data_IF_601622150118
#
_entry.id   IF_601622150118
#
_cell.length_a   1.000
_cell.length_b   1.000
_cell.length_c   1.000
_cell.angle_alpha   90.00
_cell.angle_beta   90.00
_cell.angle_gamma   90.00
#
_symmetry.space_group_name_H-M   'P 1'
#
loop_
_entity.id
_entity.type
_entity.pdbx_description
1 polymer ?
#
# COMPACT_ATOMS: atom_id res chain seq x y z
N UNK A 1 22.18 10.24 -4.56
CA UNK A 1 21.09 10.31 -4.44
C UNK A 1 20.28 9.23 -4.80
N UNK A 2 19.04 8.56 -3.99
CA UNK A 2 18.05 7.73 -3.80
C UNK A 2 16.82 8.71 -3.94
N UNK A 3 15.41 8.02 -4.72
CA UNK A 3 14.11 8.27 -4.96
C UNK A 3 13.13 7.48 -4.63
N UNK A 4 12.27 8.06 -3.50
CA UNK A 4 11.16 7.43 -3.16
C UNK A 4 10.10 7.63 -4.13
N UNK A 5 9.80 6.80 -4.52
CA UNK A 5 8.06 7.16 -4.91
C UNK A 5 7.12 6.58 -4.20
N UNK A 6 6.02 7.52 -3.66
CA UNK A 6 4.91 7.74 -2.12
C UNK A 6 3.77 7.32 -3.23
N UNK A 7 2.72 6.15 -3.50
CA UNK A 7 1.94 6.05 -4.01
C UNK A 7 0.72 5.46 -3.06
N UNK A 8 -0.33 6.12 -3.44
CA UNK A 8 -2.17 5.47 -3.21
C UNK A 8 -2.30 4.75 -4.08
N UNK A 9 -3.36 3.52 -3.24
CA UNK A 9 -4.50 3.03 -3.57
C UNK A 9 -5.78 3.21 -3.25
N UNK A 10 -6.42 3.03 -4.06
CA UNK A 10 -8.33 2.67 -3.00
C UNK A 10 -9.00 4.40 -3.77
N UNK A 11 -8.02 5.11 -5.06
CA UNK A 11 -8.72 6.24 -5.46
C UNK A 11 -10.46 6.19 -5.47
N UNK A 12 -11.31 6.82 -5.16
CA UNK A 12 -12.81 6.80 -5.96
C UNK A 12 -12.70 5.95 -7.40
N UNK A 13 -11.51 6.57 -8.32
CA UNK A 13 -12.00 6.37 -9.60
C UNK A 13 -10.93 4.79 -9.56
N UNK A 14 -10.67 4.20 -8.81
CA UNK A 14 -9.63 2.87 -9.04
C UNK A 14 -10.56 1.79 -9.44
N UNK A 15 -10.37 1.63 -10.40
CA UNK A 15 -10.27 0.14 -10.73
C UNK A 15 -9.54 -1.05 -10.72
N UNK A 16 -9.71 -2.35 -10.56
CA UNK A 16 -8.65 -3.27 -10.39
C UNK A 16 -7.47 -2.86 -11.64
N UNK A 17 -7.83 -2.55 -12.85
CA UNK A 17 -7.16 -2.46 -14.19
C UNK A 17 -6.17 -1.35 -13.58
N UNK A 18 -6.30 0.14 -13.10
CA UNK A 18 -5.63 1.33 -12.64
C UNK A 18 -4.70 0.86 -11.67
N UNK A 19 -5.27 -0.13 -10.68
CA UNK A 19 -3.98 -0.95 -9.67
C UNK A 19 -2.89 -1.30 -10.40
N UNK A 20 -3.53 -2.16 -11.43
CA UNK A 20 -2.43 -2.93 -11.52
C UNK A 20 -1.62 -1.88 -12.61
N UNK A 21 -1.95 -1.13 -13.33
CA UNK A 21 -1.40 -0.04 -14.51
C UNK A 21 -0.58 0.42 -13.14
N UNK A 22 -1.13 1.27 -11.96
CA UNK A 22 -0.21 2.22 -11.28
C UNK A 22 1.00 1.34 -10.76
N UNK A 23 1.01 -0.04 -10.48
CA UNK A 23 1.53 -1.30 -10.17
C UNK A 23 2.89 -1.18 -10.86
N UNK A 24 2.72 -1.32 -12.36
CA UNK A 24 3.57 -1.49 -13.51
C UNK A 24 4.18 -0.15 -13.60
N UNK A 25 3.92 0.58 -13.73
CA UNK A 25 4.39 2.00 -13.76
C UNK A 25 5.62 1.92 -12.74
N UNK A 26 5.53 1.80 -11.34
CA UNK A 26 6.29 2.17 -10.34
C UNK A 26 7.74 1.27 -10.92
N UNK A 27 7.25 -0.74 -10.92
CA UNK A 27 8.34 -1.22 -11.42
C UNK A 27 8.96 -0.90 -12.53
N UNK A 28 8.56 -0.08 -13.54
CA UNK A 28 9.04 0.62 -14.86
C UNK A 28 9.91 1.41 -14.72
N UNK A 29 9.80 2.47 -13.90
CA UNK A 29 10.32 3.77 -13.55
C UNK A 29 11.64 4.41 -12.39
N UNK A 30 12.41 5.14 -12.66
CA UNK A 30 13.64 5.12 -11.97
C UNK A 30 13.05 5.12 -10.66
N UNK A 31 12.47 4.98 -9.87
CA UNK A 31 12.15 5.07 -8.39
C UNK A 31 12.72 3.68 -7.94
N UNK A 32 13.57 4.04 -7.01
CA UNK A 32 14.07 3.06 -6.37
C UNK A 32 13.90 2.42 -5.16
N UNK A 33 12.85 3.26 -4.23
CA UNK A 33 12.08 3.00 -3.04
C UNK A 33 10.63 3.16 -3.73
N UNK A 34 9.75 2.47 -3.38
CA UNK A 34 8.37 2.42 -3.73
C UNK A 34 7.49 2.49 -2.38
N UNK A 35 6.64 3.17 -1.97
CA UNK A 35 6.31 3.48 -0.44
C UNK A 35 4.53 3.59 -1.03
N UNK A 36 3.86 2.42 -0.74
CA UNK A 36 2.54 2.60 -0.95
C UNK A 36 1.66 2.67 -0.37
N UNK A 37 0.50 2.93 -0.07
CA UNK A 37 -0.89 2.88 0.88
C UNK A 37 -1.96 2.79 0.31
N UNK A 38 -2.81 2.20 1.33
CA UNK A 38 -4.38 2.47 0.93
C UNK A 38 -4.63 3.76 1.00
N UNK A 39 -5.57 4.53 0.44
CA UNK A 39 -6.45 5.94 0.97
C UNK A 39 -7.36 6.00 2.17
N UNK A 40 -6.94 6.43 3.15
CA UNK A 40 -7.34 6.16 4.49
C UNK A 40 -8.57 7.65 5.12
N UNK A 41 -9.75 7.45 4.67
CA UNK A 41 -10.30 8.51 5.49
C UNK A 41 -9.94 9.19 6.83
N UNK A 42 -9.44 9.93 7.24
CA UNK A 42 -9.02 10.53 8.41
C UNK A 42 -9.61 11.26 8.94
N UNK A 43 -10.61 10.92 10.22
CA UNK A 43 -11.27 11.82 11.20
C UNK A 43 -10.74 13.21 10.55
N UNK A 44 -11.52 14.26 10.71
CA UNK A 44 -11.51 15.81 10.48
C UNK A 44 -10.94 15.87 9.11
N UNK A 45 -10.68 14.85 8.05
CA UNK A 45 -10.39 15.41 6.58
C UNK A 45 -11.76 15.48 5.98
N UNK A 46 -11.66 16.27 4.96
CA UNK A 46 -12.82 16.33 4.00
C UNK A 46 -13.39 15.03 3.06
N UNK A 47 -12.53 14.06 2.92
CA UNK A 47 -12.44 12.56 2.80
C UNK A 47 -13.16 12.03 3.42
N UNK A 48 -13.05 11.85 4.72
CA UNK A 48 -13.83 11.30 5.79
C UNK A 48 -15.43 11.84 5.85
N UNK A 49 -15.08 13.38 6.25
CA UNK A 49 -16.64 13.89 5.98
C UNK A 49 -17.67 13.33 4.88
N UNK A 50 -17.04 13.21 3.69
CA UNK A 50 -17.79 12.68 2.91
C UNK A 50 -18.15 11.05 2.76
N UNK A 51 -17.09 10.62 2.93
CA UNK A 51 -17.43 9.00 3.21
C UNK A 51 -18.29 8.87 4.62
N UNK A 52 -18.65 9.62 5.09
CA UNK A 52 -19.29 9.48 6.22
C UNK A 52 -20.88 10.14 6.04
N UNK A 53 -21.32 11.24 4.99
CA UNK A 53 -22.37 11.44 4.88
C UNK A 53 -23.01 10.49 3.72
N UNK A 54 -21.69 10.13 3.09
CA UNK A 54 -22.49 8.88 2.09
C UNK A 54 -22.66 7.60 2.46
N UNK A 55 -22.24 7.08 3.75
CA UNK A 55 -22.57 5.85 4.38
C UNK A 55 -21.99 4.95 4.00
N UNK A 56 -20.59 4.81 3.77
CA UNK A 56 -19.59 4.55 3.32
C UNK A 56 -18.31 4.61 3.68
N UNK A 57 -18.31 4.76 4.98
CA UNK A 57 -17.37 4.40 5.83
C UNK A 57 -17.83 3.06 6.70
N UNK A 58 -16.69 1.98 6.37
CA UNK A 58 -16.95 0.58 7.35
C UNK A 58 -16.77 0.56 8.79
N UNK A 59 -15.77 1.32 9.49
CA UNK A 59 -15.40 1.82 11.36
C UNK A 59 -15.48 3.04 10.95
N UNK A 60 -16.28 3.23 11.70
CA UNK A 60 -16.88 4.90 12.45
C UNK A 60 -17.25 5.14 13.92
N UNK A 61 -17.04 3.84 14.79
CA UNK A 61 -17.87 4.11 16.27
C UNK A 61 -15.74 4.33 16.81
N UNK A 62 -15.31 5.45 17.04
CA UNK A 62 -14.62 5.92 17.96
C UNK A 62 -14.60 6.31 19.24
N UNK A 63 -13.37 6.19 19.80
CA UNK A 63 -12.11 5.61 20.03
C UNK A 63 -11.83 4.40 19.58
N UNK A 64 -12.71 3.11 19.64
CA UNK A 64 -12.57 1.11 19.38
C UNK A 64 -12.15 1.33 17.85
N UNK A 65 -12.45 1.95 16.78
CA UNK A 65 -12.29 1.75 15.72
C UNK A 65 -10.93 2.00 15.11
N UNK A 66 -9.87 2.81 15.66
CA UNK A 66 -8.75 3.70 15.35
C UNK A 66 -7.73 2.32 14.97
N UNK A 67 -7.70 1.27 15.50
CA UNK A 67 -6.61 0.25 15.17
C UNK A 67 -6.68 0.28 13.57
N UNK A 68 -7.95 0.28 12.73
CA UNK A 68 -7.98 -0.55 11.53
C UNK A 68 -7.76 1.08 10.73
N UNK A 69 -6.89 1.93 11.21
CA UNK A 69 -6.79 3.32 10.24
C UNK A 69 -5.19 3.33 10.16
N UNK A 70 -4.54 2.58 9.58
CA UNK A 70 -3.33 2.19 9.54
C UNK A 70 -2.81 2.33 8.12
N UNK A 71 -3.26 3.19 7.07
CA UNK A 71 -3.20 3.00 6.02
C UNK A 71 -2.70 1.46 4.84
N UNK A 72 -2.99 0.30 6.14
CA UNK A 72 -3.19 -0.64 4.82
C UNK A 72 -4.31 -1.40 4.58
N UNK A 73 -5.16 -0.91 5.49
CA UNK A 73 -6.87 -1.70 5.46
C UNK A 73 -7.73 -0.76 4.80
N UNK A 74 -8.14 -1.36 4.24
CA UNK A 74 -9.67 -0.96 3.18
C UNK A 74 -10.90 -0.46 4.61
N UNK A 75 -10.98 0.60 4.80
CA UNK A 75 -11.75 1.18 6.04
C UNK A 75 -12.98 1.97 5.29
N UNK A 76 -13.16 1.59 4.02
CA UNK A 76 -14.77 2.29 3.63
C UNK A 76 -15.51 1.51 2.40
N UNK A 77 -16.29 1.85 1.75
CA UNK A 77 -16.87 1.31 0.54
C UNK A 77 -16.48 1.83 -0.87
N UNK A 78 -15.89 1.20 -1.86
CA UNK A 78 -15.72 2.10 -2.66
C UNK A 78 -16.42 2.27 -3.85
N UNK A 79 -16.40 3.29 -4.94
CA UNK A 79 -17.45 3.40 -5.89
C UNK A 79 -17.44 2.48 -7.05
N UNK A 80 -16.59 1.74 -7.18
CA UNK A 80 -16.45 0.97 -8.27
C UNK A 80 -16.17 -0.46 -8.16
N UNK A 81 -16.46 -1.17 -6.74
CA UNK A 81 -15.97 -2.49 -6.53
C UNK A 81 -16.33 -2.72 -5.38
N UNK A 82 -16.29 -4.35 -5.06
CA UNK A 82 -16.87 -4.48 -3.47
C UNK A 82 -15.18 -3.85 -2.58
N UNK A 83 -15.41 -3.33 -1.47
CA UNK A 83 -14.40 -3.70 -0.06
C UNK A 83 -13.02 -4.56 0.09
N UNK A 84 -13.98 -5.63 0.19
CA UNK A 84 -13.04 -7.05 -0.45
C UNK A 84 -12.26 -6.93 -1.69
N UNK A 85 -12.80 -6.70 -3.14
CA UNK A 85 -12.21 -6.54 -4.45
C UNK A 85 -11.21 -5.78 -4.37
N UNK A 86 -11.31 -4.09 -3.73
CA UNK A 86 -10.35 -3.69 -3.30
C UNK A 86 -9.51 -3.70 -3.10
N UNK A 87 -9.42 -4.67 -2.05
CA UNK A 87 -8.24 -5.03 -1.03
C UNK A 87 -7.74 -6.44 -1.67
N UNK A 88 -8.82 -7.64 -2.13
CA UNK A 88 -7.62 -8.40 -3.02
C UNK A 88 -6.66 -7.62 -4.11
N UNK A 89 -7.31 -6.60 -4.78
CA UNK A 89 -6.52 -5.99 -6.13
C UNK A 89 -5.55 -5.29 -5.04
N UNK A 90 -5.27 -4.75 -4.22
CA UNK A 90 -4.29 -3.85 -3.63
C UNK A 90 -3.50 -5.13 -3.09
N UNK A 91 -3.62 -6.00 -2.83
CA UNK A 91 -2.85 -7.51 -2.14
C UNK A 91 -1.84 -7.98 -3.12
N UNK A 92 -2.85 -7.99 -4.24
CA UNK A 92 -2.23 -8.47 -5.64
C UNK A 92 -1.21 -7.43 -6.09
N UNK A 93 -1.33 -6.36 -6.02
CA UNK A 93 -0.16 -5.48 -6.08
C UNK A 93 0.57 -5.52 -5.28
N UNK A 94 0.67 -5.50 -3.95
CA UNK A 94 1.70 -6.18 -3.08
C UNK A 94 2.48 -6.91 -3.09
N UNK A 95 1.88 -8.03 -3.89
CA UNK A 95 2.58 -8.97 -4.00
C UNK A 95 3.70 -9.10 -5.24
N UNK A 96 2.97 -8.32 -6.06
CA UNK A 96 3.97 -7.82 -7.41
C UNK A 96 4.81 -6.90 -7.33
N UNK A 97 4.43 -5.92 -6.63
CA UNK A 97 5.01 -4.89 -6.44
C UNK A 97 6.66 -5.27 -5.40
N UNK A 98 6.44 -6.41 -4.51
CA UNK A 98 7.43 -6.43 -3.75
C UNK A 98 7.95 -7.94 -3.69
N UNK A 99 7.94 -8.42 -4.61
CA UNK A 99 8.58 -9.64 -5.58
C UNK A 99 9.73 -9.90 -4.88
N UNK A 100 10.55 -10.81 -4.41
CA UNK A 100 12.17 -10.82 -3.76
C UNK A 100 12.65 -10.30 -5.28
N UNK A 101 12.64 -11.47 -6.49
CA UNK A 101 13.20 -11.15 -7.71
C UNK A 101 13.52 -9.63 -8.15
N UNK A 102 12.43 -9.00 -8.47
CA UNK A 102 12.39 -7.68 -8.53
C UNK A 102 12.81 -6.69 -7.83
N UNK A 103 13.13 -6.70 -5.49
CA UNK A 103 13.34 -5.62 -5.43
C UNK A 103 15.01 -5.71 -5.26
N UNK A 104 15.95 -7.54 -5.90
CA UNK A 104 17.03 -7.53 -6.22
C UNK A 104 17.38 -6.67 -7.74
N UNK A 105 16.44 -6.87 -8.67
CA UNK A 105 17.00 -6.23 -9.66
C UNK A 105 16.47 -4.68 -9.08
N UNK A 106 15.90 -4.05 -9.16
CA UNK A 106 15.88 -2.54 -8.35
C UNK A 106 16.81 -1.86 -7.54
N UNK A 107 17.61 -2.77 -7.03
CA UNK A 107 19.10 -2.87 -6.39
C UNK A 107 19.74 -2.57 -7.20
N UNK A 108 20.08 -3.60 -8.30
CA UNK A 108 21.33 -3.71 -9.10
C UNK A 108 20.74 -2.33 -9.87
N UNK A 109 19.38 -2.35 -10.25
CA UNK A 109 19.33 -1.05 -11.35
C UNK A 109 19.90 0.52 -10.54
N UNK A 110 19.41 0.54 -9.63
CA UNK A 110 20.04 1.31 -8.72
C UNK A 110 21.21 1.59 -8.94
N UNK A 111 22.41 0.61 -8.09
CA UNK A 111 23.86 0.81 -8.13
C UNK A 111 24.30 0.93 -9.27
N UNK A 112 23.69 0.62 -10.47
CA UNK A 112 23.98 0.85 -12.13
C UNK A 112 23.80 2.34 -12.47
N UNK A 113 22.88 2.65 -11.70
CA UNK A 113 22.22 4.39 -12.30
C UNK A 113 23.49 5.08 -11.14
N UNK A 114 23.06 4.94 -10.28
CA UNK A 114 23.46 6.26 -9.10
C UNK A 114 24.94 5.85 -8.76
N UNK A 115 25.63 4.68 -9.22
CA UNK A 115 26.66 4.37 -8.78
C UNK A 115 27.46 4.69 -7.21
N UNK A 116 26.15 4.57 -6.63
CA UNK A 116 26.34 4.86 -4.95
C UNK A 116 25.81 3.50 -4.25
N UNK A 117 26.56 3.17 -3.54
CA UNK A 117 26.33 1.66 -2.83
C UNK A 117 25.57 1.74 -1.54
N UNK A 118 25.43 2.81 -0.94
CA UNK A 118 24.83 3.53 0.17
C UNK A 118 23.32 3.99 -0.37
N UNK A 119 22.87 4.69 -1.16
CA UNK A 119 22.05 4.92 -1.91
C UNK A 119 21.22 3.69 -1.74
N UNK A 120 21.85 2.55 -3.09
CA UNK A 120 21.07 1.48 -3.30
C UNK A 120 21.28 0.22 -2.46
N UNK A 121 21.75 0.27 -1.31
CA UNK A 121 21.56 -0.69 0.33
C UNK A 121 20.08 0.21 1.08
N UNK A 122 20.55 1.43 0.84
CA UNK A 122 18.93 2.32 1.44
C UNK A 122 17.92 2.08 1.33
N UNK A 123 17.94 2.09 -0.64
CA UNK A 123 16.61 2.08 -0.90
C UNK A 123 16.37 0.81 -0.81
N UNK A 124 17.13 -0.40 -0.91
CA UNK A 124 16.44 -1.96 -0.53
C UNK A 124 16.09 -2.19 0.45
N UNK A 125 16.99 -1.66 1.38
CA UNK A 125 15.85 -1.72 3.17
C UNK A 125 14.80 -0.73 3.10
N UNK A 126 14.37 0.16 2.43
CA UNK A 126 13.37 0.88 2.67
C UNK A 126 12.13 -0.06 2.26
N UNK A 127 12.54 -1.06 0.78
CA UNK A 127 11.84 -1.60 0.07
C UNK A 127 11.33 -2.66 0.85
N UNK A 128 12.43 -3.38 1.74
CA UNK A 128 11.64 -4.77 2.53
C UNK A 128 10.80 -3.92 3.74
N UNK A 129 11.32 -2.68 4.40
CA UNK A 129 10.61 -2.37 5.61
C UNK A 129 8.92 -2.01 5.18
N UNK A 130 8.89 -1.52 3.73
CA UNK A 130 7.50 -1.05 3.13
C UNK A 130 6.87 -2.53 2.86
N UNK A 131 7.82 -4.04 2.44
CA UNK A 131 6.89 -4.93 2.64
C UNK A 131 6.28 -5.57 3.57
N UNK A 132 7.57 -5.77 4.87
CA UNK A 132 7.09 -5.82 5.95
C UNK A 132 5.71 -5.43 6.72
N UNK A 133 5.81 -3.76 6.63
CA UNK A 133 4.38 -2.73 6.82
C UNK A 133 3.27 -3.68 6.55
N UNK A 134 3.01 -3.10 4.68
CA UNK A 134 1.94 -4.32 4.09
C UNK A 134 2.00 -5.30 4.60
N UNK A 135 2.27 -6.19 4.79
CA UNK A 135 1.96 -7.79 5.24
C UNK A 135 1.99 -8.47 6.82
N UNK A 136 2.35 -7.14 7.73
CA UNK A 136 2.31 -6.98 8.89
C UNK A 136 0.70 -8.25 9.68
N UNK A 137 -0.11 -7.24 9.11
CA UNK A 137 -1.48 -7.36 9.63
C UNK A 137 -2.00 -8.75 9.25
N UNK A 138 -1.70 -9.70 7.88
CA UNK A 138 -2.42 -10.57 7.68
C UNK A 138 -1.08 -12.06 8.86
N UNK A 139 -0.26 -11.36 9.19
CA UNK A 139 0.25 -12.24 10.12
C UNK A 139 -0.12 -12.21 11.77
N UNK A 140 -1.10 -10.97 12.14
CA UNK A 140 -1.64 -10.62 13.20
C UNK A 140 -3.15 -11.64 13.12
N UNK A 141 -3.85 -10.93 12.18
CA UNK A 141 -4.87 -11.90 12.11
C UNK A 141 -5.01 -13.39 11.67
N UNK A 142 -4.01 -13.78 11.07
CA UNK A 142 -3.78 -15.26 11.03
C UNK A 142 -3.48 -15.97 12.67
N UNK A 143 -2.39 -15.40 13.27
CA UNK A 143 -2.18 -15.23 14.82
C UNK A 143 -3.43 -15.46 15.54
N UNK A 144 -4.29 -14.57 15.60
CA UNK A 144 -5.46 -14.31 16.71
C UNK A 144 -6.44 -15.43 15.84
N UNK A 145 -6.51 -16.18 14.97
CA UNK A 145 -7.76 -16.93 14.00
C UNK A 145 -7.08 -18.09 14.65
N UNK A 146 -5.99 -18.17 14.96
CA UNK A 146 -5.39 -20.21 15.53
C UNK A 146 -5.42 -20.30 17.02
N UNK A 147 -5.91 -19.29 17.87
CA UNK A 147 -6.23 -19.16 19.37
C UNK A 147 -7.51 -19.63 19.55
N UNK A 148 -7.96 -20.02 18.71
CA UNK A 148 -9.90 -20.88 18.81
C UNK A 148 -9.85 -22.16 19.13
#
# INVERSE_FOLDING_TARGET
MAVIGAFLYGLETDTKETIENRTRYMINADIDAMQTTVITPLPGTAFFERMQNEDRLIYNNFPDDWAHYDFVEVVFKPKLMTAEGLSKSIYSAWKTLYDDKRLKRKFIDALRLTKNPISATWSYNSNLHYHSLVFEHKKEKLVRNVKL
#
